data_IF_095509951050
#
_entry.id   IF_095509951050
#
_cell.length_a   1.000
_cell.length_b   1.000
_cell.length_c   1.000
_cell.angle_alpha   90.00
_cell.angle_beta   90.00
_cell.angle_gamma   90.00
#
_symmetry.space_group_name_H-M   'P 1'
#
loop_
_entity.id
_entity.type
_entity.pdbx_description
1 polymer ?
#
# COMPACT_ATOMS: atom_id res chain seq x y z
N UNK A 1 8.72 -12.90 -3.54
CA UNK A 1 8.29 -13.81 -1.92
C UNK A 1 7.64 -12.20 -1.67
N UNK A 2 6.95 -12.46 -0.42
CA UNK A 2 6.82 -11.59 0.42
C UNK A 2 6.45 -10.25 0.39
N UNK A 3 6.49 -8.82 1.29
CA UNK A 3 6.82 -7.76 1.33
C UNK A 3 7.28 -7.33 0.11
N UNK A 4 8.49 -7.83 -0.69
CA UNK A 4 8.93 -6.64 -1.64
C UNK A 4 7.82 -7.10 -3.35
N UNK A 5 6.91 -8.23 -2.94
CA UNK A 5 5.97 -7.57 -4.32
C UNK A 5 4.83 -6.80 -4.00
N UNK A 6 4.36 -6.63 -2.98
CA UNK A 6 3.65 -5.64 -3.52
C UNK A 6 4.67 -4.04 -3.20
N UNK A 7 5.81 -3.64 -2.85
CA UNK A 7 6.83 -2.50 -2.78
C UNK A 7 7.15 -2.54 -4.55
N UNK A 8 7.85 -3.52 -5.28
CA UNK A 8 7.67 -3.68 -6.64
C UNK A 8 5.90 -3.29 -7.26
N UNK A 9 5.27 -3.72 -6.76
CA UNK A 9 4.12 -2.94 -7.97
C UNK A 9 3.61 -1.85 -7.20
N UNK A 10 3.86 -1.10 -6.19
CA UNK A 10 3.60 0.26 -5.81
C UNK A 10 5.01 1.28 -7.05
N UNK A 11 5.55 0.58 -6.79
CA UNK A 11 6.22 1.34 -7.68
C UNK A 11 6.72 1.42 -9.28
N UNK A 12 5.58 0.91 -9.68
CA UNK A 12 5.10 0.82 -11.42
C UNK A 12 4.57 2.10 -11.31
N UNK A 13 3.53 2.34 -10.10
CA UNK A 13 2.56 3.48 -10.47
C UNK A 13 3.37 5.13 -10.20
N UNK A 14 4.12 4.71 -9.03
CA UNK A 14 4.44 6.04 -8.40
C UNK A 14 5.81 5.78 -7.58
N UNK A 15 7.12 5.61 -8.69
CA UNK A 15 8.38 5.39 -8.28
C UNK A 15 9.03 5.97 -7.04
N UNK A 16 9.14 7.38 -7.07
CA UNK A 16 9.93 8.25 -6.28
C UNK A 16 9.16 8.29 -5.73
N UNK A 17 7.88 8.35 -5.07
CA UNK A 17 7.33 8.31 -3.47
C UNK A 17 6.58 7.19 -2.85
N UNK A 18 7.54 5.90 -2.88
CA UNK A 18 6.81 4.80 -2.10
C UNK A 18 7.49 4.84 -0.48
N UNK A 19 7.28 4.38 0.48
CA UNK A 19 7.46 4.52 1.13
C UNK A 19 7.40 2.94 2.92
N UNK A 20 7.67 2.45 2.93
CA UNK A 20 7.56 1.89 4.30
C UNK A 20 7.45 2.66 5.05
N UNK A 21 5.93 1.57 6.17
CA UNK A 21 5.27 2.44 7.43
C UNK A 21 5.16 3.83 7.44
N UNK A 22 6.37 4.88 7.11
CA UNK A 22 6.10 5.96 7.17
C UNK A 22 6.40 6.87 6.54
N UNK A 23 5.76 7.74 5.46
CA UNK A 23 6.80 8.50 4.59
C UNK A 23 7.20 9.73 5.13
N UNK A 24 8.13 10.73 4.99
CA UNK A 24 8.49 11.74 5.34
C UNK A 24 7.59 12.79 4.95
N UNK A 25 8.09 14.05 5.61
CA UNK A 25 6.88 14.94 5.75
C UNK A 25 6.93 15.77 4.39
N UNK A 26 8.91 15.98 3.88
CA UNK A 26 9.13 16.80 3.00
C UNK A 26 9.99 15.77 2.35
N UNK A 27 10.36 16.38 0.95
CA UNK A 27 11.07 15.55 -0.06
C UNK A 27 12.70 16.05 0.57
N UNK A 28 13.68 15.17 -0.06
CA UNK A 28 15.01 15.87 0.19
C UNK A 28 15.55 17.22 0.01
N UNK A 29 14.47 17.81 -1.11
CA UNK A 29 14.86 19.78 -1.44
C UNK A 29 14.01 20.18 -0.76
N UNK A 30 13.39 19.53 0.19
CA UNK A 30 12.26 20.48 1.46
C UNK A 30 10.78 20.71 0.90
N UNK A 31 11.02 19.76 -0.29
CA UNK A 31 9.34 20.31 -0.39
C UNK A 31 8.52 19.41 -0.34
N UNK A 32 6.98 19.91 0.55
CA UNK A 32 6.15 19.43 0.99
C UNK A 32 5.57 17.79 0.05
N UNK A 33 5.87 16.69 1.13
CA UNK A 33 5.17 15.73 0.12
C UNK A 33 3.44 15.70 -0.21
N UNK A 34 2.86 16.02 -1.36
CA UNK A 34 1.69 15.79 -1.10
C UNK A 34 0.95 14.53 -1.82
N UNK A 35 1.81 13.57 -2.62
CA UNK A 35 0.95 12.50 -3.21
C UNK A 35 2.31 11.35 -3.43
N UNK A 36 2.04 10.28 -2.11
CA UNK A 36 2.72 9.14 -2.64
C UNK A 36 1.92 7.82 -1.93
N UNK A 37 2.60 6.89 -1.48
CA UNK A 37 2.40 5.72 -1.38
C UNK A 37 3.02 4.98 -0.04
N UNK A 38 2.27 4.60 0.82
CA UNK A 38 3.30 3.80 1.93
C UNK A 38 2.12 2.82 1.97
N UNK A 39 3.57 1.48 2.50
CA UNK A 39 3.04 0.30 2.75
C UNK A 39 3.71 -0.22 4.36
N UNK A 40 2.66 -0.30 4.94
CA UNK A 40 3.04 -1.17 6.53
C UNK A 40 2.24 -2.86 6.39
N UNK A 41 3.83 -3.88 6.85
CA UNK A 41 3.25 -4.83 7.31
C UNK A 41 2.40 -5.20 8.62
N UNK A 42 1.36 -5.80 8.13
CA UNK A 42 0.64 -6.27 9.27
C UNK A 42 0.54 -7.26 9.96
N UNK A 43 1.07 -8.38 9.38
CA UNK A 43 1.74 -9.43 10.13
C UNK A 43 1.33 -10.49 8.84
N UNK A 44 1.65 -11.84 9.35
CA UNK A 44 1.71 -13.55 8.75
C UNK A 44 0.63 -14.01 9.24
N UNK A 45 0.50 -14.77 8.08
CA UNK A 45 -0.72 -16.25 8.80
C UNK A 45 -0.31 -17.22 8.09
N UNK A 46 -0.56 -18.42 8.53
CA UNK A 46 -0.23 -19.61 7.71
C UNK A 46 -1.49 -20.37 7.63
N UNK A 47 -1.15 -21.03 6.38
CA UNK A 47 -2.10 -22.32 6.09
C UNK A 47 -1.08 -23.47 6.25
N UNK A 48 -2.14 -24.17 6.85
CA UNK A 48 -1.81 -25.83 7.11
C UNK A 48 -2.62 -26.92 6.09
N UNK A 49 -1.86 -27.93 6.12
CA UNK A 49 -1.80 -28.98 5.62
C UNK A 49 -1.40 -30.34 6.46
N UNK A 50 -2.63 -31.79 6.82
CA UNK A 50 -2.03 -32.10 7.53
C UNK A 50 -1.26 -31.63 8.92
N UNK A 51 -1.82 -30.78 9.55
CA UNK A 51 -1.23 -30.20 10.90
C UNK A 51 0.06 -29.70 10.65
N UNK A 52 0.59 -29.16 9.97
CA UNK A 52 2.11 -28.65 9.15
C UNK A 52 1.62 -27.45 8.42
N UNK A 53 2.50 -26.18 8.73
CA UNK A 53 2.59 -25.05 7.62
C UNK A 53 2.94 -25.38 6.23
N UNK A 54 1.68 -25.03 5.60
CA UNK A 54 1.93 -25.54 4.08
C UNK A 54 2.14 -23.74 3.32
N UNK A 55 1.93 -22.89 3.54
CA UNK A 55 2.57 -21.50 3.24
C UNK A 55 2.16 -20.27 4.47
N UNK A 56 3.02 -19.13 3.99
CA UNK A 56 3.12 -18.11 4.70
C UNK A 56 2.58 -17.23 3.98
N UNK A 57 1.35 -16.81 4.42
CA UNK A 57 0.69 -15.36 3.59
C UNK A 57 1.08 -14.21 4.38
N UNK A 58 1.24 -13.22 3.55
CA UNK A 58 1.76 -11.95 4.40
C UNK A 58 0.97 -11.11 3.76
N UNK A 59 0.83 -10.40 5.10
CA UNK A 59 -0.68 -9.27 5.36
C UNK A 59 0.14 -7.98 5.23
N UNK A 60 -0.46 -6.90 4.74
CA UNK A 60 0.03 -5.62 4.79
C UNK A 60 -0.89 -4.35 4.47
N UNK A 61 -0.84 -3.17 4.67
CA UNK A 61 -1.97 -2.39 4.12
C UNK A 61 -0.67 -1.53 3.51
N UNK A 62 -1.77 -1.17 2.45
CA UNK A 62 -1.28 0.21 0.96
C UNK A 62 -1.84 1.19 1.72
N UNK A 63 -1.41 2.03 1.79
CA UNK A 63 -2.20 3.81 1.99
C UNK A 63 -1.43 4.53 0.63
N UNK A 64 -2.60 5.04 0.26
CA UNK A 64 -2.63 5.77 -0.88
C UNK A 64 -3.11 7.30 -0.38
N UNK A 65 -2.10 8.46 -0.18
CA UNK A 65 -2.15 9.50 -0.14
C UNK A 65 -2.02 10.36 -1.15
N UNK A 66 -3.60 11.17 -1.06
CA UNK A 66 -4.06 12.20 -2.57
C UNK A 66 -4.06 13.69 -1.81
N UNK A 67 -4.09 14.57 -3.00
CA UNK A 67 -4.62 16.29 -2.10
C UNK A 67 -6.08 15.59 -2.82
N UNK A 68 -6.64 15.39 -3.80
CA UNK A 68 -7.94 15.85 -4.44
C UNK A 68 -8.96 14.21 -4.20
N UNK A 69 -10.18 14.64 -4.00
CA UNK A 69 -10.73 13.20 -3.47
C UNK A 69 -11.31 12.71 -5.41
N UNK A 70 -10.81 13.17 -6.34
CA UNK A 70 -10.99 12.51 -7.66
C UNK A 70 -10.08 11.73 -8.18
N UNK A 71 -8.78 12.39 -7.37
CA UNK A 71 -7.30 11.45 -7.91
C UNK A 71 -7.18 10.06 -8.50
N UNK A 72 -6.90 9.95 -9.68
CA UNK A 72 -6.98 8.41 -10.02
C UNK A 72 -6.34 7.27 -9.51
N UNK A 73 -5.08 7.75 -8.58
CA UNK A 73 -3.70 7.01 -7.89
C UNK A 73 -4.68 6.01 -7.13
N UNK A 74 -5.91 6.25 -6.75
CA UNK A 74 -6.21 4.69 -5.63
C UNK A 74 -6.43 3.57 -6.74
N UNK A 75 -6.81 4.32 -7.94
CA UNK A 75 -7.76 3.11 -8.84
C UNK A 75 -6.20 2.49 -9.99
N UNK A 76 -5.14 3.70 -9.88
CA UNK A 76 -3.97 2.80 -10.33
C UNK A 76 -3.34 1.72 -9.24
N UNK A 77 -3.44 2.53 -8.31
CA UNK A 77 -2.61 1.17 -7.55
C UNK A 77 -3.62 0.30 -7.05
N UNK A 78 -4.77 0.24 -7.16
CA UNK A 78 -5.14 -1.25 -7.40
C UNK A 78 -4.95 -2.11 -8.05
N UNK A 79 -4.81 -1.34 -9.47
CA UNK A 79 -5.00 -2.24 -10.75
C UNK A 79 -3.62 -2.60 -10.31
N UNK A 80 -2.64 -1.97 -10.37
CA UNK A 80 -1.37 -2.64 -9.90
C UNK A 80 -0.71 -3.78 -9.27
N UNK A 81 -2.10 -3.49 -8.04
CA UNK A 81 -1.59 -4.97 -7.14
C UNK A 81 -2.17 -6.00 -7.70
N UNK A 82 -3.55 -5.88 -8.49
CA UNK A 82 -4.35 -6.71 -9.01
C UNK A 82 -3.48 -7.51 -9.79
N UNK A 83 -2.59 -6.45 -11.39
CA UNK A 83 -1.39 -7.21 -11.92
C UNK A 83 -0.42 -7.92 -11.25
N UNK A 84 -0.26 -7.66 -10.26
CA UNK A 84 0.93 -8.59 -9.44
C UNK A 84 0.34 -9.65 -8.88
N UNK A 85 -1.02 -10.34 -8.70
CA UNK A 85 -1.57 -11.07 -8.63
C UNK A 85 -1.54 -11.20 -7.06
N UNK A 86 -1.72 -9.90 -6.26
CA UNK A 86 -1.91 -9.28 -4.88
C UNK A 86 -3.45 -9.65 -4.70
N UNK A 87 -3.53 -10.22 -3.49
CA UNK A 87 -4.77 -9.88 -2.74
C UNK A 87 -5.36 -8.83 -2.12
N UNK A 88 -6.45 -8.11 -2.57
CA UNK A 88 -6.79 -7.18 -1.68
C UNK A 88 -8.45 -7.37 -0.81
N UNK A 89 -8.61 -7.04 -0.23
CA UNK A 89 -9.76 -6.50 0.76
C UNK A 89 -10.19 -5.29 -0.01
N UNK A 90 -11.62 -4.91 0.52
CA UNK A 90 -12.16 -3.54 0.31
C UNK A 90 -11.33 -2.38 1.13
N UNK A 91 -11.07 -1.49 -0.03
CA UNK A 91 -10.30 -0.07 0.53
C UNK A 91 -11.10 0.75 1.47
N UNK A 92 -10.62 1.41 2.61
CA UNK A 92 -11.11 2.11 3.21
C UNK A 92 -10.45 3.87 2.92
N UNK A 93 -11.68 4.64 2.97
CA UNK A 93 -11.20 5.80 2.36
C UNK A 93 -11.53 6.59 4.20
N UNK A 94 -10.45 7.95 4.00
CA UNK A 94 -10.66 8.78 5.16
C UNK A 94 -10.13 10.24 4.55
N UNK A 95 -10.31 11.01 5.65
CA UNK A 95 -9.88 12.27 5.00
C UNK A 95 -9.17 13.12 6.41
N UNK A 96 -8.24 13.84 6.52
CA UNK A 96 -7.08 14.38 7.38
C UNK A 96 -7.45 16.02 7.02
N UNK A 97 -8.50 16.34 8.51
CA UNK A 97 -8.52 18.06 7.92
C UNK A 97 -7.46 18.68 8.51
N UNK A 98 -6.33 18.29 9.24
CA UNK A 98 -5.08 19.03 9.68
C UNK A 98 -4.18 19.21 8.48
N UNK A 99 -4.21 17.69 7.49
CA UNK A 99 -3.02 18.06 6.51
C UNK A 99 -4.06 18.44 5.21
N UNK A 100 -5.29 18.55 5.36
CA UNK A 100 -5.70 18.20 3.93
C UNK A 100 -5.99 17.42 3.23
N UNK A 101 -5.52 15.92 3.67
CA UNK A 101 -5.20 14.87 2.56
C UNK A 101 -6.13 13.54 2.75
N UNK A 102 -6.76 13.32 1.13
CA UNK A 102 -7.27 11.77 1.45
C UNK A 102 -6.29 10.93 1.80
N UNK A 103 -6.67 9.69 2.36
CA UNK A 103 -5.83 8.63 2.44
C UNK A 103 -7.30 7.20 1.86
N UNK A 104 -6.66 6.54 1.20
CA UNK A 104 -6.85 5.20 0.77
C UNK A 104 -6.14 4.04 1.17
N UNK A 105 -6.39 3.29 2.33
CA UNK A 105 -5.90 2.32 2.76
C UNK A 105 -6.42 0.74 2.03
N UNK A 106 -5.35 -0.11 1.73
CA UNK A 106 -6.12 -1.06 1.09
C UNK A 106 -5.33 -1.97 1.60
N UNK A 107 -6.42 -3.18 2.06
CA UNK A 107 -5.67 -3.97 2.97
C UNK A 107 -5.55 -4.97 2.08
N UNK A 108 -3.99 -6.06 1.74
CA UNK A 108 -3.77 -6.84 0.91
C UNK A 108 -2.90 -7.97 1.67
N UNK A 109 -2.98 -8.99 0.89
CA UNK A 109 -1.98 -10.25 1.06
C UNK A 109 -1.18 -10.78 -0.19
N UNK A 110 -0.42 -11.37 0.72
CA UNK A 110 0.61 -12.42 -0.35
C UNK A 110 0.84 -13.42 -0.29
N UNK A 111 1.25 -14.59 -1.25
CA UNK A 111 1.56 -15.50 -0.75
C UNK A 111 3.19 -16.00 -0.72
#
# INVERSE_FOLDING_TARGET
MSYSKIENALKTVLPDAVYKVQAPETTDDGVQLLRYLVWTPTGERYTYASGRPFATIYQAVVTVATQTEDDTLPAEVSKALADAHIAMQMPEHSYDVATATYYTDIPCEVI
#
